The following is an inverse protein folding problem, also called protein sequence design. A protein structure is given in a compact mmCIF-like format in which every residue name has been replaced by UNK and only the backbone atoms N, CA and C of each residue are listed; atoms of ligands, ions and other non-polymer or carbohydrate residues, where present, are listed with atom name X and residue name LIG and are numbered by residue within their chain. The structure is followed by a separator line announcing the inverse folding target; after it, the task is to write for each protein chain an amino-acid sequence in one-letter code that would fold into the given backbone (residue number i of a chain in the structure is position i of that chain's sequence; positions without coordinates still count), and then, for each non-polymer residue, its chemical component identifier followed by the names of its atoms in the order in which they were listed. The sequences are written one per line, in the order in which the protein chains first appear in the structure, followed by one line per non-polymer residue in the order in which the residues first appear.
data_IF_562401829051
#
_entry.id   IF_562401829051
#
_cell.length_a   1.000
_cell.length_b   1.000
_cell.length_c   1.000
_cell.angle_alpha   90.00
_cell.angle_beta   90.00
_cell.angle_gamma   90.00
#
_symmetry.space_group_name_H-M   'P 1'
#
loop_
_entity.id
_entity.type
_entity.pdbx_description
1 polymer ?
#
# COMPACT_ATOMS: atom_id res chain seq x y z
N UNK A 1 20.33 2.41 8.16
CA UNK A 1 19.31 2.89 9.10
C UNK A 1 17.76 2.82 7.98
N UNK A 2 17.91 3.22 6.79
CA UNK A 2 16.78 2.53 5.49
C UNK A 2 16.18 1.28 5.50
N UNK A 3 16.72 0.26 5.50
CA UNK A 3 16.48 -0.44 5.80
C UNK A 3 15.76 -1.59 7.30
N UNK A 4 16.41 -0.82 8.26
CA UNK A 4 15.62 -1.14 9.66
C UNK A 4 14.19 -0.32 9.54
N UNK A 5 14.12 0.87 9.00
CA UNK A 5 13.16 1.48 8.68
C UNK A 5 12.19 0.75 7.99
N UNK A 6 12.49 -0.08 6.53
CA UNK A 6 11.95 -0.56 6.08
C UNK A 6 11.69 -2.36 6.77
N UNK A 7 12.02 -2.74 7.71
CA UNK A 7 11.71 -4.09 7.91
C UNK A 7 10.83 -3.71 8.87
N UNK A 8 10.59 -2.16 9.87
CA UNK A 8 9.52 -2.20 10.89
C UNK A 8 8.34 -1.69 10.48
N UNK A 9 8.19 -0.94 8.76
CA UNK A 9 7.48 -0.92 8.07
C UNK A 9 6.56 -2.07 7.72
N UNK A 10 8.02 -3.19 6.87
CA UNK A 10 7.01 -4.20 6.81
C UNK A 10 5.84 -5.18 8.15
N UNK A 11 6.52 -4.95 9.32
CA UNK A 11 5.78 -5.79 10.22
C UNK A 11 5.09 -4.62 11.10
N UNK A 12 4.85 -3.60 11.12
CA UNK A 12 3.24 -2.62 11.43
C UNK A 12 2.73 -2.42 10.39
N UNK A 13 2.83 -2.51 9.24
CA UNK A 13 1.69 -2.79 7.87
C UNK A 13 1.14 -4.15 7.79
N UNK A 14 2.16 -4.92 7.81
CA UNK A 14 1.64 -6.25 7.80
C UNK A 14 0.31 -6.67 9.20
N UNK A 15 0.79 -6.04 9.98
CA UNK A 15 0.23 -6.48 11.46
C UNK A 15 -1.12 -5.70 11.19
N UNK A 16 -1.47 -4.52 10.69
CA UNK A 16 -2.24 -3.25 10.28
C UNK A 16 -3.27 -3.82 9.54
N UNK A 17 -2.82 -4.78 8.51
CA UNK A 17 -3.74 -5.43 7.56
C UNK A 17 -4.10 -6.19 7.95
N UNK A 18 -3.62 -7.55 8.99
CA UNK A 18 -4.42 -8.48 9.09
C UNK A 18 -5.13 -7.94 10.27
N UNK A 19 -4.63 -7.10 11.29
CA UNK A 19 -6.14 -6.72 12.19
C UNK A 19 -7.14 -5.45 11.29
N UNK A 20 -7.00 -5.18 10.33
CA UNK A 20 -7.78 -4.29 9.43
C UNK A 20 -8.90 -5.39 8.92
N UNK A 21 -8.68 -6.41 8.04
CA UNK A 21 -9.09 -7.73 7.76
C UNK A 21 -9.86 -8.22 9.41
N UNK A 22 -9.30 -8.75 10.13
CA UNK A 22 -10.07 -9.28 11.14
C UNK A 22 -11.73 -7.92 11.64
N UNK A 23 -11.02 -6.58 11.61
CA UNK A 23 -12.11 -5.46 12.44
C UNK A 23 -13.33 -5.30 10.48
N UNK A 24 -12.82 -5.36 9.61
CA UNK A 24 -13.87 -5.74 8.91
C UNK A 24 -14.62 -6.38 8.92
N UNK A 25 -14.80 -7.72 9.04
CA UNK A 25 -15.67 -8.62 9.52
C UNK A 25 -16.48 -7.91 10.30
N UNK A 26 -16.11 -7.49 11.39
CA UNK A 26 -16.67 -7.32 12.75
C UNK A 26 -17.71 -5.61 12.53
N UNK A 27 -16.78 -4.55 11.44
CA UNK A 27 -17.67 -3.27 11.98
C UNK A 27 -17.59 -2.87 10.38
N UNK A 28 -16.85 -3.51 9.43
CA UNK A 28 -16.92 -3.15 7.96
C UNK A 28 -16.07 -2.42 7.41
N UNK A 29 -15.39 -3.05 6.11
CA UNK A 29 -14.15 -2.91 5.79
C UNK A 29 -13.95 -1.00 5.36
N UNK A 30 -15.45 -0.39 4.69
CA UNK A 30 -15.21 0.98 4.92
C UNK A 30 -15.15 2.16 6.18
N UNK A 31 -15.44 1.46 7.16
CA UNK A 31 -15.66 1.81 8.48
C UNK A 31 -13.95 1.79 8.41
N UNK A 32 -13.40 0.47 9.04
CA UNK A 32 -11.91 0.16 9.14
C UNK A 32 -10.97 1.03 8.48
N UNK A 33 -11.10 1.82 7.29
CA UNK A 33 -10.37 2.92 7.20
C UNK A 33 -10.11 4.11 7.31
N UNK A 34 -11.83 4.42 7.33
CA UNK A 34 -12.23 5.81 7.82
C UNK A 34 -11.68 6.16 9.50
N UNK A 35 -11.73 4.90 9.72
CA UNK A 35 -10.81 4.99 11.59
C UNK A 35 -9.88 4.97 11.73
N UNK A 36 -9.06 3.94 10.29
CA UNK A 36 -7.36 4.28 10.14
C UNK A 36 -7.39 6.16 9.86
N UNK A 37 -8.07 6.13 9.20
CA UNK A 37 -7.44 7.91 8.53
C UNK A 37 -7.35 8.50 9.56
N UNK A 38 -8.81 8.51 10.42
CA UNK A 38 -9.04 9.72 11.86
C UNK A 38 -7.78 9.37 12.73
N UNK A 39 -7.30 8.03 13.01
CA UNK A 39 -6.41 8.01 13.94
C UNK A 39 -5.02 8.81 13.23
N UNK A 40 -5.26 8.62 12.64
CA UNK A 40 -3.96 8.49 11.49
C UNK A 40 -3.62 10.50 11.66
N UNK A 41 -5.23 11.20 11.24
CA UNK A 41 -4.79 12.32 10.66
C UNK A 41 -4.16 13.62 11.81
N UNK A 42 -4.36 13.32 13.10
CA UNK A 42 -3.29 14.17 13.79
C UNK A 42 -1.71 13.69 13.71
N UNK A 43 -1.05 12.57 13.33
CA UNK A 43 0.23 12.58 13.37
C UNK A 43 0.70 13.26 11.99
N UNK A 44 -0.25 13.13 10.87
CA UNK A 44 0.26 13.50 9.59
C UNK A 44 -0.39 14.69 9.50
N UNK A 45 -1.06 15.70 10.41
CA UNK A 45 -1.44 16.99 10.67
C UNK A 45 -0.06 17.54 10.85
N UNK A 46 0.60 16.78 12.30
CA UNK A 46 1.87 17.40 12.69
C UNK A 46 3.07 17.32 11.91
N UNK A 47 3.26 16.40 11.01
CA UNK A 47 4.17 16.07 9.84
C UNK A 47 3.79 17.09 8.55
N UNK A 48 2.61 17.13 8.34
CA UNK A 48 2.33 18.40 7.45
C UNK A 48 2.47 19.64 7.99
N UNK A 49 2.74 19.72 9.11
CA UNK A 49 3.17 21.56 9.45
C UNK A 49 4.47 21.45 9.79
N UNK A 50 4.90 20.21 10.10
CA UNK A 50 6.64 20.10 10.49
C UNK A 50 7.33 20.49 8.49
N UNK A 51 7.08 19.85 7.77
CA UNK A 51 7.28 19.76 7.05
C UNK A 51 6.69 20.58 5.56
N UNK A 52 6.23 21.78 5.94
CA UNK A 52 5.38 22.86 5.46
C UNK A 52 6.17 23.55 4.60
N UNK A 53 6.55 23.62 3.16
CA UNK A 53 7.38 24.95 2.22
C UNK A 53 7.06 25.82 2.94
N UNK A 54 7.88 26.78 2.70
CA UNK A 54 7.92 28.76 2.65
C UNK A 54 6.81 28.90 2.13
N UNK A 55 7.27 28.23 0.66
CA UNK A 55 6.10 29.07 -0.15
C UNK A 55 5.38 27.55 -1.28
N UNK A 56 4.03 27.99 -1.81
CA UNK A 56 3.51 26.84 -2.96
C UNK A 56 3.61 27.29 -3.96
N UNK A 57 4.75 28.05 -4.19
CA UNK A 57 4.92 28.41 -6.38
C UNK A 57 4.99 26.95 -6.89
N UNK A 58 5.91 26.31 -6.52
CA UNK A 58 6.74 25.87 -6.69
C UNK A 58 5.61 23.97 -7.20
N UNK A 59 4.73 24.24 -6.34
CA UNK A 59 3.79 23.10 -6.20
C UNK A 59 2.89 22.85 -8.24
N UNK A 60 3.27 22.19 -9.01
CA UNK A 60 2.76 21.96 -9.98
C UNK A 60 1.23 21.28 -10.16
N UNK A 61 0.19 21.48 -10.83
CA UNK A 61 -1.28 21.07 -11.10
C UNK A 61 -1.22 19.96 -10.60
N UNK A 62 0.05 19.01 -11.77
CA UNK A 62 0.24 17.45 -11.84
C UNK A 62 0.30 16.80 -10.37
N UNK A 63 1.14 17.84 -9.69
CA UNK A 63 1.39 17.41 -8.01
C UNK A 63 -0.03 17.02 -7.25
N UNK A 64 -0.48 18.25 -7.42
CA UNK A 64 -1.93 18.69 -6.69
C UNK A 64 -2.83 17.31 -7.28
N UNK A 65 -3.14 17.32 -8.75
CA UNK A 65 -3.44 16.02 -9.29
C UNK A 65 -3.48 14.42 -8.46
N UNK A 66 -2.26 14.60 -8.33
CA UNK A 66 -1.50 13.19 -7.74
C UNK A 66 -1.81 12.97 -6.18
N UNK A 67 -2.14 13.62 -5.85
CA UNK A 67 -2.35 13.85 -4.64
C UNK A 67 -3.58 14.02 -4.16
N UNK A 68 -4.76 14.41 -5.25
CA UNK A 68 -5.99 13.91 -4.98
C UNK A 68 -6.17 12.64 -5.74
N UNK A 69 -5.35 12.30 -6.46
CA UNK A 69 -5.92 10.90 -6.60
C UNK A 69 -5.10 9.73 -5.84
N UNK A 70 -4.08 9.82 -5.05
CA UNK A 70 -3.74 8.71 -4.19
C UNK A 70 -4.45 8.90 -3.06
N UNK A 71 -4.72 10.26 -2.00
CA UNK A 71 -5.68 10.24 -1.47
C UNK A 71 -7.12 9.97 -1.17
N UNK A 72 -7.97 10.21 -2.53
CA UNK A 72 -9.63 9.62 -2.76
C UNK A 72 -9.39 8.44 -3.27
N UNK A 73 -8.78 8.30 -4.44
CA UNK A 73 -9.07 7.00 -5.32
C UNK A 73 -8.01 5.80 -4.94
N UNK A 74 -6.97 6.09 -4.76
CA UNK A 74 -6.16 5.04 -4.03
C UNK A 74 -6.37 4.60 -2.68
N UNK A 75 -6.10 5.41 -1.50
CA UNK A 75 -5.87 5.10 -0.31
C UNK A 75 -7.79 5.29 0.30
N UNK A 76 -8.18 6.25 -0.48
CA UNK A 76 -9.57 5.94 0.62
C UNK A 76 -10.59 4.43 0.06
N UNK A 77 -11.14 5.20 -1.70
CA UNK A 77 -12.04 4.59 -2.35
C UNK A 77 -11.60 2.46 -2.62
N UNK A 78 -10.51 3.03 -3.31
CA UNK A 78 -9.58 1.30 -3.17
C UNK A 78 -9.22 0.63 -1.87
N UNK A 79 -9.50 1.20 -0.76
CA UNK A 79 -9.13 0.67 0.26
C UNK A 79 -10.89 -0.15 1.23
N UNK A 80 -11.80 0.64 0.59
CA UNK A 80 -13.24 0.17 0.57
C UNK A 80 -13.29 -0.87 0.19
N UNK A 81 -12.87 -1.73 -0.83
CA UNK A 81 -12.37 -2.66 -2.02
C UNK A 81 -11.69 -3.53 -1.38
N UNK A 82 -10.59 -3.24 -0.94
CA UNK A 82 -9.31 -4.25 -0.55
C UNK A 82 -9.76 -4.51 0.68
N UNK A 83 -10.44 -4.02 1.84
CA UNK A 83 -10.84 -4.36 3.43
C UNK A 83 -11.99 -5.37 2.73
N UNK A 84 -13.08 -4.66 2.27
CA UNK A 84 -13.86 -5.66 1.79
C UNK A 84 -13.79 -7.09 1.12
N UNK A 85 -12.64 -6.99 0.10
CA UNK A 85 -11.80 -8.51 -0.32
C UNK A 85 -11.68 -9.42 0.73
N UNK A 86 -10.82 -8.49 1.76
CA UNK A 86 -9.82 -8.98 2.93
C UNK A 86 -11.16 -9.91 3.66
N UNK A 87 -12.33 -9.21 3.94
CA UNK A 87 -13.64 -9.55 4.55
C UNK A 87 -14.00 -10.89 4.14
N UNK A 88 -14.18 -10.94 2.67
CA UNK A 88 -15.05 -11.75 1.92
C UNK A 88 -13.72 -13.26 1.36
N UNK A 89 -13.07 -12.36 0.88
CA UNK A 89 -12.27 -13.83 0.40
C UNK A 89 -10.89 -14.30 1.72
N UNK A 90 -11.08 -13.94 2.94
CA UNK A 90 -9.97 -13.88 3.89
C UNK A 90 -8.62 -13.51 3.70
N UNK A 91 -8.20 -13.11 4.74
CA UNK A 91 -6.67 -12.13 4.58
C UNK A 91 -6.05 -13.02 4.35
N UNK A 92 -5.46 -14.24 4.27
CA UNK A 92 -4.46 -15.04 3.78
C UNK A 92 -4.61 -15.61 2.28
N UNK A 93 -5.66 -15.95 1.59
CA UNK A 93 -5.66 -15.25 0.36
C UNK A 93 -5.89 -14.64 -0.58
N UNK A 94 -6.42 -13.23 -0.05
CA UNK A 94 -6.15 -11.96 -0.71
C UNK A 94 -4.84 -11.32 -0.62
N UNK A 95 -3.88 -11.41 0.68
CA UNK A 95 -2.41 -11.33 0.71
C UNK A 95 -1.81 -12.14 -0.41
N UNK A 96 -2.12 -13.32 -1.04
CA UNK A 96 -1.40 -13.82 -2.30
C UNK A 96 -1.53 -13.39 -3.38
N UNK A 97 -2.97 -12.25 -3.53
CA UNK A 97 -3.24 -12.01 -4.70
C UNK A 97 -2.53 -10.72 -4.58
N UNK A 98 -1.64 -9.87 -3.31
CA UNK A 98 -0.93 -9.20 -4.06
C UNK A 98 0.87 -9.66 -4.37
N UNK A 99 1.12 -11.02 -4.57
CA UNK A 99 2.07 -11.51 -4.76
C UNK A 99 2.03 -10.77 -6.30
N UNK A 100 0.66 -10.87 -7.45
CA UNK A 100 0.61 -10.18 -8.42
C UNK A 100 1.30 -8.78 -8.56
N UNK A 101 0.73 -7.65 -7.47
CA UNK A 101 1.40 -6.28 -7.57
C UNK A 101 2.59 -6.24 -7.81
N UNK A 102 3.64 -6.48 -7.30
CA UNK A 102 4.85 -6.70 -7.85
C UNK A 102 5.27 -6.37 -9.37
N UNK A 103 4.63 -7.18 -9.97
CA UNK A 103 4.54 -7.98 -11.49
C UNK A 103 3.62 -6.77 -12.59
N UNK A 104 2.53 -6.20 -11.81
CA UNK A 104 1.99 -5.31 -12.03
C UNK A 104 2.54 -4.43 -12.49
N UNK A 105 3.50 -4.09 -10.91
CA UNK A 105 4.07 -2.69 -11.34
C UNK A 105 5.11 -2.39 -11.65
N UNK A 106 5.64 -3.16 -12.37
CA UNK A 106 6.63 -3.20 -12.87
C UNK A 106 6.23 -3.11 -14.55
N UNK A 107 5.10 -3.87 -14.73
CA UNK A 107 4.94 -4.13 -16.00
C UNK A 107 3.74 -2.22 -16.45
N UNK A 108 3.35 -1.92 -15.07
CA UNK A 108 2.72 -0.25 -15.51
C UNK A 108 3.53 0.33 -15.38
N UNK A 109 4.58 0.69 -14.85
CA UNK A 109 5.95 1.04 -15.19
C UNK A 109 6.53 1.27 -16.44
N UNK A 110 7.13 0.19 -17.19
CA UNK A 110 7.24 0.10 -18.26
C UNK A 110 6.13 0.74 -19.48
N UNK A 111 5.10 0.61 -19.50
CA UNK A 111 3.83 0.68 -20.13
C UNK A 111 3.55 2.22 -20.13
N UNK A 112 3.43 2.99 -19.18
CA UNK A 112 2.77 3.98 -18.56
C UNK A 112 4.16 5.28 -18.13
N UNK A 113 4.89 5.10 -17.72
CA UNK A 113 6.33 5.62 -17.81
C UNK A 113 7.29 5.64 -18.45
N UNK A 114 7.10 4.36 -19.01
CA UNK A 114 8.23 4.00 -20.10
C UNK A 114 9.44 3.59 -19.38
N UNK A 115 10.15 3.28 -18.36
CA UNK A 115 10.53 3.06 -17.32
C UNK A 115 11.20 1.87 -17.72
N UNK A 116 12.60 1.43 -17.72
CA UNK A 116 13.82 0.17 -18.41
C UNK A 116 13.10 -0.80 -17.00
N UNK A 117 12.13 -1.80 -17.44
CA UNK A 117 12.56 -3.14 -16.30
C UNK A 117 13.78 -3.61 -16.95
N UNK A 118 14.52 -4.30 -15.79
CA UNK A 118 15.61 -5.00 -15.99
C UNK A 118 15.45 -5.96 -16.00
N UNK A 119 16.38 -6.87 -16.51
CA UNK A 119 16.02 -8.32 -16.53
C UNK A 119 16.36 -8.76 -14.77
N UNK A 120 17.65 -8.20 -14.77
CA UNK A 120 17.22 -8.17 -12.45
C UNK A 120 16.41 -8.14 -11.80
N UNK A 121 15.36 -7.01 -12.01
CA UNK A 121 13.96 -6.78 -11.30
C UNK A 121 13.34 -7.55 -11.45
N UNK A 122 13.21 -8.15 -12.63
CA UNK A 122 12.23 -9.66 -12.95
C UNK A 122 12.70 -10.52 -12.23
N UNK A 123 13.89 -11.35 -12.20
CA UNK A 123 14.67 -12.20 -11.41
C UNK A 123 14.30 -11.72 -10.04
N UNK A 124 14.77 -10.55 -9.18
CA UNK A 124 14.42 -10.61 -8.38
C UNK A 124 12.69 -11.08 -7.50
N UNK A 125 12.07 -10.16 -8.02
CA UNK A 125 10.68 -10.25 -7.81
C UNK A 125 10.42 -11.63 -8.11
N UNK A 126 10.88 -12.50 -9.20
CA UNK A 126 10.35 -14.21 -9.24
C UNK A 126 11.05 -14.74 -7.82
N UNK A 127 12.22 -14.25 -7.61
CA UNK A 127 12.36 -15.67 -6.31
C UNK A 127 11.54 -14.96 -4.89
N UNK A 128 11.38 -13.32 -5.42
CA UNK A 128 10.44 -13.26 -3.77
C UNK A 128 9.31 -13.60 -3.96
N UNK A 129 8.22 -13.77 -4.81
CA UNK A 129 7.30 -14.91 -5.03
C UNK A 129 7.45 -16.18 -4.86
N UNK A 130 8.34 -16.98 -5.03
CA UNK A 130 8.67 -18.17 -4.66
C UNK A 130 9.40 -18.14 -3.82
N UNK A 131 9.49 -17.69 -2.77
CA UNK A 131 10.35 -18.15 -1.89
C UNK A 131 8.94 -17.56 -0.88
N UNK A 132 7.98 -16.46 -1.00
CA UNK A 132 6.72 -16.37 -0.71
C UNK A 132 6.06 -17.68 -0.91
N UNK A 133 5.68 -18.05 -1.79
CA UNK A 133 4.76 -19.14 -2.01
C UNK A 133 5.03 -20.61 -1.59
N UNK A 134 6.99 -20.62 -1.08
CA UNK A 134 7.19 -21.47 -0.70
C UNK A 134 6.93 -21.84 0.83
N UNK A 135 7.28 -20.55 1.72
CA UNK A 135 7.14 -20.12 3.53
C UNK A 135 5.37 -20.78 3.25
N UNK A 136 4.38 -20.12 2.52
CA UNK A 136 3.43 -20.58 2.54
C UNK A 136 2.86 -22.17 2.63
N UNK A 137 3.80 -22.66 1.65
CA UNK A 137 3.62 -24.20 2.03
C UNK A 137 3.68 -24.98 2.89
N UNK A 138 4.40 -23.92 3.88
CA UNK A 138 5.40 -24.43 4.96
C UNK A 138 5.14 -24.09 6.26
N UNK A 139 3.91 -23.40 6.20
CA UNK A 139 3.16 -23.07 7.44
C UNK A 139 2.02 -23.16 7.73
#
# INVERSE_FOLDING_TARGET
IGDLYMLIAIILCGFGYAEGGVLSKKIGGWQVICWALILALPIMLLATLFYMPVSFQDVSPSAVAGLVYVSLFSMLIGFFFWYKGLAQGGIAAISQLQLLQPLMGLAIAALLLHEHVSWSMLMVTAVTILCVAAAKKFA
#
